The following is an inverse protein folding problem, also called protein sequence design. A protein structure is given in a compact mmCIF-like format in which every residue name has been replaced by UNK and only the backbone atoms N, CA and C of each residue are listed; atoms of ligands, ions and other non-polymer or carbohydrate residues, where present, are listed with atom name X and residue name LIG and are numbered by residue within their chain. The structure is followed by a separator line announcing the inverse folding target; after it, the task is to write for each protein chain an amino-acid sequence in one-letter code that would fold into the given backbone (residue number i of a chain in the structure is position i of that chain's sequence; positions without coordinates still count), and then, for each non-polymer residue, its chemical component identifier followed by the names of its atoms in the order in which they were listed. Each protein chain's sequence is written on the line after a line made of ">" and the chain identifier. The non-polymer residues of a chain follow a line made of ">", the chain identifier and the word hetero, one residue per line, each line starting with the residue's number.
data_IF_687377231097
#
_entry.id   IF_687377231097
#
_cell.length_a   1.000
_cell.length_b   1.000
_cell.length_c   1.000
_cell.angle_alpha   90.00
_cell.angle_beta   90.00
_cell.angle_gamma   90.00
#
_symmetry.space_group_name_H-M   'P 1'
#
loop_
_entity.id
_entity.type
_entity.pdbx_description
1 polymer ?
#
# COMPACT_ATOMS: atom_id res chain seq x y z
N UNK A 1 -8.34 -9.11 -5.26
CA UNK A 1 -7.52 -9.65 -3.83
C UNK A 1 -6.35 -8.95 -3.47
N UNK A 2 -5.97 -9.04 -2.91
CA UNK A 2 -5.13 -8.32 -2.12
C UNK A 2 -3.71 -8.87 -2.47
N UNK A 3 -3.57 -9.67 -2.28
CA UNK A 3 -2.39 -10.64 -3.50
C UNK A 3 -2.23 -10.64 -4.69
N UNK A 4 -3.22 -10.60 -5.87
CA UNK A 4 -3.69 -9.98 -7.17
C UNK A 4 -2.75 -8.57 -7.53
N UNK A 5 -3.26 -7.81 -6.70
CA UNK A 5 -2.57 -6.36 -6.27
C UNK A 5 -1.15 -6.19 -6.07
N UNK A 6 -0.48 -6.84 -5.48
CA UNK A 6 1.07 -6.86 -4.80
C UNK A 6 1.56 -8.06 -5.97
N UNK A 7 1.33 -8.97 -6.34
CA UNK A 7 1.53 -9.63 -7.92
C UNK A 7 1.88 -8.47 -9.16
N UNK A 8 0.62 -7.63 -9.50
CA UNK A 8 0.61 -7.01 -9.77
C UNK A 8 1.85 -5.55 -9.76
N UNK A 9 2.01 -5.16 -8.98
CA UNK A 9 3.05 -3.98 -8.26
C UNK A 9 4.59 -5.03 -8.91
N UNK A 10 4.31 -5.42 -8.07
CA UNK A 10 6.09 -6.59 -8.53
C UNK A 10 6.38 -6.08 -9.96
N UNK A 11 5.36 -6.28 -10.96
CA UNK A 11 5.98 -6.35 -12.03
C UNK A 11 6.38 -5.07 -12.68
N UNK A 12 6.44 -3.86 -11.56
CA UNK A 12 6.48 -2.62 -12.09
C UNK A 12 7.42 -1.67 -10.93
N UNK A 13 7.56 -2.10 -10.06
CA UNK A 13 8.07 -1.61 -9.28
C UNK A 13 9.02 -2.57 -8.00
N UNK A 14 10.09 -2.31 -7.53
CA UNK A 14 10.45 -3.32 -6.56
C UNK A 14 10.41 -3.09 -5.06
N UNK A 15 9.29 -4.26 -4.58
CA UNK A 15 8.32 -3.53 -3.43
C UNK A 15 9.16 -4.36 -2.31
N UNK A 16 9.61 -3.19 -1.26
CA UNK A 16 10.44 -4.12 -0.18
C UNK A 16 9.22 -4.09 0.72
N UNK A 17 8.31 -3.97 0.95
CA UNK A 17 7.25 -4.28 2.00
C UNK A 17 5.75 -3.59 1.99
N UNK A 18 4.39 -4.51 2.44
CA UNK A 18 3.32 -3.98 2.29
C UNK A 18 2.49 -4.53 3.08
N UNK A 19 1.67 -2.76 4.29
CA UNK A 19 1.11 -3.25 4.95
C UNK A 19 0.14 -2.97 4.73
N UNK A 20 -1.17 -3.87 5.26
CA UNK A 20 -2.74 -3.15 5.71
C UNK A 20 -2.37 -2.25 6.55
N UNK A 21 -3.09 -1.45 6.96
CA UNK A 21 -3.73 -0.54 7.76
C UNK A 21 -4.79 -0.07 8.05
N UNK A 22 -5.32 0.96 8.50
CA UNK A 22 -6.80 1.03 8.94
C UNK A 22 -7.64 0.33 9.72
N UNK A 23 -9.30 0.53 8.72
CA UNK A 23 -10.08 0.22 9.30
C UNK A 23 -10.55 -1.59 9.73
N UNK A 24 -9.48 -2.06 8.33
CA UNK A 24 -9.18 -3.75 8.33
C UNK A 24 -7.93 -4.07 9.20
N UNK A 25 -7.04 -2.79 9.76
CA UNK A 25 -5.85 -3.73 10.53
C UNK A 25 -6.29 -3.70 11.87
N UNK A 26 -7.15 -2.83 12.52
CA UNK A 26 -8.19 -2.51 13.63
C UNK A 26 -9.45 -3.57 13.95
N UNK A 27 -9.81 -4.41 13.16
CA UNK A 27 -10.88 -5.12 12.84
C UNK A 27 -12.20 -4.43 13.31
N UNK A 28 -12.00 -2.68 12.93
CA UNK A 28 -13.44 -1.91 12.81
C UNK A 28 -14.13 -1.91 11.40
N UNK A 29 -13.44 -2.87 10.26
CA UNK A 29 -14.43 -2.64 8.55
C UNK A 29 -15.39 -3.31 8.44
N UNK A 30 -16.42 -2.84 7.74
CA UNK A 30 -17.17 -3.03 7.19
C UNK A 30 -17.00 -3.73 5.56
N UNK A 31 -18.27 -4.51 4.62
CA UNK A 31 -18.04 -4.77 3.64
C UNK A 31 -17.72 -4.00 2.71
N UNK A 32 -18.11 -2.36 2.80
CA UNK A 32 -18.01 -1.25 2.04
C UNK A 32 -16.27 -0.73 2.42
N UNK A 33 -15.90 -0.93 3.47
CA UNK A 33 -14.83 -0.37 4.05
C UNK A 33 -13.74 -0.51 2.62
N UNK A 34 -12.66 0.36 2.62
CA UNK A 34 -11.74 0.49 1.87
C UNK A 34 -10.57 0.18 2.61
N UNK A 35 -9.80 -0.92 1.81
CA UNK A 35 -8.59 -1.70 1.68
C UNK A 35 -7.72 -0.56 1.68
N UNK A 36 -7.10 -0.27 3.05
CA UNK A 36 -5.77 0.91 2.83
C UNK A 36 -4.77 0.13 3.20
N UNK A 37 -3.84 0.10 2.05
CA UNK A 37 -2.63 -0.34 1.70
C UNK A 37 -1.05 0.84 1.75
N UNK A 38 -0.52 0.24 3.00
CA UNK A 38 1.09 1.45 2.67
C UNK A 38 2.16 0.03 2.12
N UNK A 39 2.69 0.95 0.10
CA UNK A 39 3.27 -0.18 -0.39
C UNK A 39 4.65 0.80 -0.16
N UNK A 40 5.88 0.48 0.27
CA UNK A 40 7.35 0.80 0.49
C UNK A 40 7.76 0.32 -0.55
N UNK A 41 8.45 0.97 -1.35
CA UNK A 41 9.68 0.75 -2.70
C UNK A 41 10.63 2.08 -2.56
N UNK A 42 11.76 1.63 -2.79
CA UNK A 42 12.55 2.68 -3.77
C UNK A 42 12.57 2.82 -4.81
N UNK A 43 11.78 2.45 -5.50
CA UNK A 43 11.42 3.15 -7.06
C UNK A 43 10.28 3.93 -6.82
N UNK A 44 10.51 4.49 -6.02
CA UNK A 44 8.99 6.03 -5.75
C UNK A 44 10.31 7.26 -5.40
N UNK A 45 9.18 8.58 -5.39
CA UNK A 45 10.27 9.51 -5.31
C UNK A 45 10.58 10.65 -6.07
N UNK A 46 10.66 10.10 -7.64
CA UNK A 46 11.36 11.16 -9.16
C UNK A 46 10.18 11.34 -9.51
N UNK A 47 8.64 11.00 -9.50
CA UNK A 47 7.77 11.62 -10.06
C UNK A 47 6.51 10.79 -9.27
N UNK A 48 6.29 11.46 -7.82
CA UNK A 48 5.52 11.32 -6.94
C UNK A 48 4.35 11.52 -7.23
N UNK A 49 3.72 12.00 -8.38
CA UNK A 49 2.36 11.95 -9.13
C UNK A 49 1.96 10.51 -10.07
N UNK A 50 2.81 10.46 -10.78
CA UNK A 50 3.00 9.15 -11.86
C UNK A 50 2.56 7.77 -11.07
N UNK A 51 3.53 8.13 -9.91
CA UNK A 51 3.73 6.68 -9.26
C UNK A 51 1.87 6.77 -8.53
N UNK A 52 1.52 7.62 -7.80
CA UNK A 52 0.63 7.84 -7.30
C UNK A 52 -0.59 7.31 -8.06
N UNK A 53 -0.73 7.73 -9.17
CA UNK A 53 -1.70 7.64 -10.93
C UNK A 53 -1.17 5.76 -11.21
N UNK A 54 -0.08 5.60 -10.79
CA UNK A 54 -0.23 4.30 -11.35
C UNK A 54 -0.14 2.73 -10.32
N UNK A 55 -0.32 3.41 -8.56
CA UNK A 55 -0.82 2.63 -8.06
C UNK A 55 -2.37 2.16 -8.05
N UNK A 56 -2.76 3.67 -8.37
CA UNK A 56 -4.43 3.74 -8.41
C UNK A 56 -4.78 2.60 -9.50
N UNK A 57 -4.32 3.54 -10.69
CA UNK A 57 -4.43 2.44 -12.06
C UNK A 57 -5.02 0.78 -11.68
N UNK A 58 -3.60 0.02 -11.49
CA UNK A 58 -3.39 -1.05 -10.95
C UNK A 58 -4.54 -1.79 -10.29
N UNK A 59 -5.39 -0.75 -9.51
CA UNK A 59 -6.38 -1.25 -8.47
C UNK A 59 -7.87 -1.91 -9.48
N UNK A 60 -8.06 -1.01 -10.32
CA UNK A 60 -9.18 -0.89 -11.47
C UNK A 60 -9.60 -2.18 -11.77
N UNK A 61 -8.41 -3.35 -12.35
CA UNK A 61 -8.60 -4.72 -12.79
C UNK A 61 -9.07 -5.81 -11.71
N UNK A 62 -8.36 -5.05 -10.39
CA UNK A 62 -8.35 -6.40 -9.14
C UNK A 62 -9.16 -6.16 -8.14
N UNK A 63 -9.66 -4.83 -7.31
CA UNK A 63 -10.60 -4.30 -6.63
C UNK A 63 -10.32 -2.92 -5.99
N UNK A 64 -11.09 -2.10 -6.53
CA UNK A 64 -11.45 -0.98 -6.57
C UNK A 64 -11.71 -0.59 -5.18
N UNK A 65 -11.32 -1.26 -4.24
CA UNK A 65 -11.58 -0.90 -3.07
C UNK A 65 -10.56 -0.62 -2.25
N UNK A 66 -9.19 -1.05 -2.55
CA UNK A 66 -8.10 -0.96 -2.59
C UNK A 66 -7.55 0.27 -2.63
N UNK A 67 -6.82 1.10 -1.97
CA UNK A 67 -6.49 2.91 -1.12
C UNK A 67 -5.07 2.16 -0.88
N UNK A 68 -3.90 2.48 -2.14
CA UNK A 68 -2.99 2.08 -1.51
C UNK A 68 -2.14 3.75 -1.78
N UNK A 69 -1.26 3.77 -0.71
CA UNK A 69 -0.15 4.33 -0.05
C UNK A 69 1.02 4.27 -0.70
N UNK A 70 1.79 5.30 -1.24
CA UNK A 70 3.32 5.01 -2.10
C UNK A 70 4.00 5.33 -0.62
N UNK A 71 4.97 4.97 0.17
CA UNK A 71 6.57 4.97 0.49
C UNK A 71 7.43 5.00 -0.20
N UNK A 72 8.54 5.90 -0.06
CA UNK A 72 10.08 5.72 -0.18
C UNK A 72 10.54 5.09 1.69
N UNK A 73 11.52 4.53 1.56
CA UNK A 73 11.90 4.00 2.77
C UNK A 73 12.34 4.86 3.49
N UNK A 74 12.94 6.49 3.25
CA UNK A 74 12.99 7.31 4.34
C UNK A 74 11.84 8.21 4.29
N UNK A 75 10.60 8.33 3.40
CA UNK A 75 9.26 8.59 4.10
C UNK A 75 8.45 7.54 4.78
N UNK A 76 8.95 6.26 4.98
CA UNK A 76 8.60 5.13 6.12
C UNK A 76 9.10 5.36 7.34
N UNK A 77 9.87 5.86 7.47
CA UNK A 77 10.90 6.15 8.61
C UNK A 77 10.40 7.30 9.65
N UNK A 78 9.53 8.82 8.86
CA UNK A 78 9.44 9.98 9.36
C UNK A 78 8.44 10.23 9.44
N UNK A 79 7.49 9.99 8.39
CA UNK A 79 5.97 10.16 8.75
C UNK A 79 5.19 9.72 9.39
N UNK A 80 4.40 10.71 10.23
CA UNK A 80 3.52 10.22 11.18
C UNK A 80 2.30 8.94 11.47
N UNK A 81 1.70 8.83 9.84
CA UNK A 81 0.97 7.49 9.43
C UNK A 81 2.10 6.62 9.23
N UNK A 82 3.15 6.81 8.72
CA UNK A 82 4.46 5.53 8.85
C UNK A 82 4.22 5.10 10.11
N UNK A 83 4.38 5.85 11.05
CA UNK A 83 4.60 5.29 12.41
C UNK A 83 3.27 4.81 13.45
N UNK A 84 1.93 5.03 12.63
CA UNK A 84 1.19 4.28 12.86
C UNK A 84 0.58 3.14 12.04
N UNK A 85 1.24 2.92 10.93
CA UNK A 85 1.30 1.73 10.19
C UNK A 85 2.36 0.76 11.43
N UNK A 86 3.08 1.45 11.82
CA UNK A 86 4.20 0.04 12.10
C UNK A 86 4.09 -0.27 13.48
N UNK A 87 2.94 0.80 14.17
CA UNK A 87 2.36 0.48 15.22
C UNK A 87 1.42 -1.02 15.37
N UNK A 88 0.22 -0.61 14.49
CA UNK A 88 -0.98 -1.18 14.29
C UNK A 88 -1.18 -1.94 12.91
N UNK A 89 -0.42 -1.93 11.98
CA UNK A 89 -0.92 -2.11 10.41
C UNK A 89 -0.30 -3.26 10.69
N UNK A 90 -0.58 -4.37 9.86
CA UNK A 90 -0.54 -5.66 9.41
C UNK A 90 0.56 -5.88 8.24
N UNK A 91 1.51 -6.36 8.82
CA UNK A 91 2.46 -6.46 7.48
C UNK A 91 2.09 -7.81 6.44
N UNK A 92 2.12 -7.89 5.41
CA UNK A 92 1.57 -8.57 4.21
C UNK A 92 2.81 -9.41 3.50
N UNK A 93 2.94 -10.86 3.41
CA UNK A 93 3.74 -11.50 2.78
C UNK A 93 3.78 -11.09 1.46
N UNK A 94 4.96 -10.85 1.12
CA UNK A 94 5.18 -10.42 -0.25
C UNK A 94 6.05 -11.45 -1.16
N UNK A 95 5.99 -13.11 -0.53
CA UNK A 95 6.56 -13.96 -1.55
C UNK A 95 5.77 -14.72 -2.35
#
# INVERSE_FOLDING_TARGET
>A
SIKNYIDALKKHFEIESVFLFGSYATGLASNDSDIDLAIVSKSFGDNRFNDNVKLGKLTWGIDTRIEPIGFTPEEFESRLLAQEIKKKGLKIPIN
#
